data_IF_277586559461
#
_entry.id   IF_277586559461
#
_cell.length_a   1.000
_cell.length_b   1.000
_cell.length_c   1.000
_cell.angle_alpha   90.00
_cell.angle_beta   90.00
_cell.angle_gamma   90.00
#
_symmetry.space_group_name_H-M   'P 1'
#
loop_
_entity.id
_entity.type
_entity.pdbx_description
1 polymer ?
#
# COMPACT_ATOMS: atom_id res chain seq x y z
N UNK A 1 12.84 6.27 10.95
CA UNK A 1 12.55 6.50 9.66
C UNK A 1 11.71 7.60 9.44
N UNK A 2 12.76 8.68 8.46
CA UNK A 2 12.81 9.65 8.09
C UNK A 2 12.11 9.28 6.61
N UNK A 3 12.05 10.39 6.06
CA UNK A 3 11.00 10.17 4.71
C UNK A 3 12.70 9.52 3.55
N UNK A 4 13.99 9.02 3.56
CA UNK A 4 14.59 8.54 3.04
C UNK A 4 14.48 7.05 2.91
N UNK A 5 14.34 6.93 4.26
CA UNK A 5 14.20 5.37 5.10
C UNK A 5 12.81 4.94 4.42
N UNK A 6 12.06 5.75 4.65
CA UNK A 6 10.13 5.36 3.40
C UNK A 6 10.67 5.34 2.41
N UNK A 7 11.11 6.21 1.48
CA UNK A 7 11.37 6.23 -0.26
C UNK A 7 12.14 4.79 -0.07
N UNK A 8 13.40 4.35 0.45
CA UNK A 8 14.20 3.57 0.28
C UNK A 8 13.08 2.07 0.80
N UNK A 9 12.51 2.01 1.71
CA UNK A 9 11.71 0.54 1.87
C UNK A 9 10.34 0.47 0.96
N UNK A 10 9.85 1.49 0.48
CA UNK A 10 8.54 1.68 -0.58
C UNK A 10 9.29 1.20 -1.86
N UNK A 11 10.53 1.68 -2.28
CA UNK A 11 11.32 1.27 -3.73
C UNK A 11 11.85 -0.14 -3.83
N UNK A 12 12.33 -0.79 -2.47
CA UNK A 12 12.23 -2.13 -2.85
C UNK A 12 10.78 -3.32 -2.50
N UNK A 13 9.77 -2.50 -1.71
CA UNK A 13 8.74 -3.23 -1.97
C UNK A 13 8.04 -3.44 -3.42
N UNK A 14 8.25 -2.10 -4.05
CA UNK A 14 7.31 -1.74 -4.87
C UNK A 14 7.48 -2.72 -6.41
N UNK A 15 9.32 -3.07 -5.87
CA UNK A 15 10.14 -4.00 -7.14
C UNK A 15 9.87 -5.36 -7.51
N UNK A 16 9.04 -6.21 -5.87
CA UNK A 16 8.91 -7.23 -6.02
C UNK A 16 7.38 -7.97 -6.09
N UNK A 17 7.40 -8.93 -6.20
CA UNK A 17 5.96 -9.22 -6.24
C UNK A 17 5.06 -9.11 -5.06
N UNK A 18 4.04 -9.10 -4.48
CA UNK A 18 3.22 -8.55 -3.23
C UNK A 18 3.12 -10.12 -2.71
N UNK A 19 3.12 -11.03 -3.35
CA UNK A 19 2.54 -12.49 -2.83
C UNK A 19 3.97 -12.85 -2.07
N UNK A 20 5.20 -12.37 -2.46
CA UNK A 20 5.99 -13.16 -1.93
C UNK A 20 7.12 -12.01 -0.90
N UNK A 21 6.42 -11.27 -0.52
CA UNK A 21 6.69 -9.79 0.37
C UNK A 21 6.53 -10.71 1.98
N UNK A 22 7.86 -10.33 2.90
CA UNK A 22 7.68 -10.63 4.22
C UNK A 22 6.82 -9.48 4.87
N UNK A 23 6.29 -9.59 6.41
CA UNK A 23 5.47 -8.82 7.05
C UNK A 23 6.94 -8.22 7.56
N UNK A 24 8.14 -8.22 7.18
CA UNK A 24 9.28 -6.94 7.77
C UNK A 24 9.40 -6.29 6.89
N UNK A 25 8.98 -6.35 5.54
CA UNK A 25 9.51 -5.78 4.21
C UNK A 25 8.31 -4.41 4.02
N UNK A 26 7.17 -5.18 4.50
CA UNK A 26 5.69 -4.32 4.65
C UNK A 26 5.48 -3.21 5.34
N UNK A 27 5.89 -4.00 6.79
CA UNK A 27 5.58 -3.06 8.06
C UNK A 27 6.08 -1.29 8.10
N UNK A 28 7.68 -1.34 7.65
CA UNK A 28 7.91 0.15 7.51
C UNK A 28 7.28 0.70 6.85
N UNK A 29 6.88 0.71 5.59
CA UNK A 29 5.90 1.09 4.57
C UNK A 29 4.22 1.53 4.83
N UNK A 30 3.84 0.49 5.84
CA UNK A 30 3.08 0.67 6.32
C UNK A 30 2.65 1.17 7.37
N UNK A 31 3.17 1.36 8.49
CA UNK A 31 3.73 1.52 9.67
C UNK A 31 3.43 3.74 8.89
N UNK A 32 4.75 3.82 7.88
CA UNK A 32 4.78 5.16 7.44
C UNK A 32 3.51 5.82 6.94
N UNK A 33 2.73 5.17 6.08
CA UNK A 33 1.50 4.85 5.45
C UNK A 33 0.10 5.88 6.45
N UNK A 34 0.53 5.13 7.61
CA UNK A 34 -0.74 4.98 8.71
C UNK A 34 -0.49 6.26 10.07
N UNK A 35 0.42 6.42 10.27
CA UNK A 35 1.36 7.06 11.03
C UNK A 35 2.25 8.22 10.95
N UNK A 36 2.29 8.39 9.36
CA UNK A 36 3.49 9.14 9.43
C UNK A 36 2.85 10.48 8.56
N UNK A 37 3.65 11.14 7.97
CA UNK A 37 3.00 12.54 7.01
C UNK A 37 3.75 11.84 5.92
N UNK A 38 4.49 11.24 5.51
CA UNK A 38 5.34 10.73 4.32
C UNK A 38 4.39 10.65 3.19
N UNK A 39 4.51 10.61 2.06
CA UNK A 39 3.91 10.85 0.72
C UNK A 39 4.94 10.14 -0.69
N UNK A 40 4.99 9.72 -0.97
CA UNK A 40 5.79 9.16 -1.70
C UNK A 40 6.26 10.06 -2.93
N UNK A 41 7.13 10.52 -2.55
CA UNK A 41 7.86 11.17 -4.15
C UNK A 41 8.28 11.02 -5.54
N UNK A 42 8.92 9.37 -5.83
CA UNK A 42 9.71 8.72 -6.24
C UNK A 42 8.77 8.72 -7.44
N UNK A 43 7.52 9.11 -7.56
CA UNK A 43 6.18 8.89 -8.83
C UNK A 43 6.79 8.82 -10.24
N UNK A 44 7.45 9.79 -10.33
CA UNK A 44 8.04 9.63 -11.99
C UNK A 44 8.77 8.53 -12.48
N UNK A 45 9.74 7.53 -11.56
CA UNK A 45 10.16 6.90 -11.82
C UNK A 45 9.59 5.06 -11.85
N UNK A 46 8.53 4.88 -11.38
CA UNK A 46 8.09 4.32 -11.58
C UNK A 46 7.23 3.58 -12.63
N UNK A 47 7.71 2.46 -13.17
CA UNK A 47 6.70 1.65 -13.96
C UNK A 47 4.93 1.59 -13.89
N UNK A 48 4.09 1.21 -15.09
CA UNK A 48 3.16 0.61 -14.44
C UNK A 48 2.89 -0.29 -13.82
N UNK A 49 3.51 -1.74 -13.23
CA UNK A 49 2.94 -2.48 -12.43
C UNK A 49 3.66 -1.93 -10.85
N UNK A 50 4.75 -1.26 -10.74
CA UNK A 50 5.29 -0.26 -9.26
C UNK A 50 3.94 0.64 -9.52
N UNK A 51 2.95 1.48 -10.06
CA UNK A 51 2.30 2.56 -9.72
C UNK A 51 1.37 1.74 -9.46
N UNK A 52 0.75 0.32 -9.65
CA UNK A 52 -0.29 -0.09 -9.87
C UNK A 52 -0.31 -0.91 -7.99
N UNK A 53 1.06 -1.41 -7.61
CA UNK A 53 1.28 -1.99 -6.62
C UNK A 53 1.12 -0.71 -5.68
N UNK A 54 1.91 0.61 -5.95
CA UNK A 54 1.80 1.64 -4.75
C UNK A 54 0.03 2.31 -4.87
N UNK A 55 -0.84 2.28 -5.42
CA UNK A 55 -2.22 2.93 -5.73
C UNK A 55 -2.46 1.70 -4.65
N UNK A 56 -2.74 0.29 -4.95
CA UNK A 56 -3.14 -0.62 -4.06
C UNK A 56 -2.65 -0.84 -2.54
N UNK A 57 -1.25 -0.59 -2.18
CA UNK A 57 -1.08 -0.24 -1.10
C UNK A 57 -1.62 1.60 -0.10
N UNK A 58 -1.98 2.25 -1.11
CA UNK A 58 -2.48 3.64 -0.44
C UNK A 58 -3.50 3.51 -0.62
N UNK A 59 -4.55 2.92 -1.12
CA UNK A 59 -6.14 2.73 -0.75
C UNK A 59 -6.30 1.20 -0.09
N UNK A 60 -5.72 0.48 0.38
CA UNK A 60 -6.00 -0.60 1.16
C UNK A 60 -5.70 0.38 2.66
N UNK A 61 -4.34 0.58 3.07
CA UNK A 61 -3.79 1.32 4.42
C UNK A 61 -4.85 2.62 4.71
N UNK A 62 -5.08 3.08 3.42
CA UNK A 62 -6.26 4.32 4.25
C UNK A 62 -7.34 3.48 4.86
N UNK A 63 -7.70 2.99 4.53
CA UNK A 63 -9.42 2.12 5.14
C UNK A 63 -8.57 1.51 6.59
N UNK A 64 -8.02 1.73 6.69
CA UNK A 64 -7.50 0.86 8.16
C UNK A 64 -8.07 2.17 9.47
N UNK A 65 -8.93 2.12 9.77
CA UNK A 65 -9.74 3.42 10.95
C UNK A 65 -8.65 3.45 11.97
N UNK A 66 -7.31 3.39 12.02
CA UNK A 66 -6.39 3.79 13.14
C UNK A 66 -5.89 5.03 12.64
N UNK A 67 -6.15 5.38 11.27
CA UNK A 67 -5.28 6.59 10.80
C UNK A 67 -6.43 8.07 10.84
N UNK A 68 -5.93 8.64 10.98
CA UNK A 68 -6.98 10.31 10.99
C UNK A 68 -7.76 10.62 9.81
N UNK A 69 -8.68 10.72 10.05
CA UNK A 69 -9.14 11.46 8.82
C UNK A 69 -8.34 11.92 7.96
N UNK A 70 -7.80 12.99 8.47
CA UNK A 70 -7.23 14.19 7.14
C UNK A 70 -5.71 13.11 6.58
N UNK A 71 -5.23 12.12 7.31
CA UNK A 71 -3.98 11.39 6.75
C UNK A 71 -4.70 10.52 5.64
N UNK A 72 -6.34 9.82 5.72
CA UNK A 72 -6.82 9.14 5.11
C UNK A 72 -7.40 9.85 3.78
N UNK A 73 -7.67 11.08 3.90
CA UNK A 73 -8.10 11.87 2.62
C UNK A 73 -6.72 12.36 2.00
N UNK A 74 -5.28 12.28 3.08
CA UNK A 74 -4.28 12.62 2.03
C UNK A 74 -3.59 11.85 1.19
N UNK A 75 -4.13 10.27 1.69
CA UNK A 75 -3.27 9.12 0.93
C UNK A 75 -4.46 9.09 -0.16
N UNK A 76 -5.86 9.38 0.04
CA UNK A 76 -6.63 9.31 -1.15
C UNK A 76 -6.69 10.59 -2.00
N UNK A 77 -6.20 11.64 -1.98
CA UNK A 77 -5.58 12.64 -2.95
C UNK A 77 -4.42 11.71 -3.58
N UNK A 78 -3.36 11.64 -2.90
CA UNK A 78 -2.15 11.09 -3.55
C UNK A 78 -2.75 10.07 -4.52
N UNK A 79 -3.45 9.09 -4.38
CA UNK A 79 -3.54 7.74 -5.01
C UNK A 79 -4.40 8.18 -6.48
N UNK A 80 -5.48 8.92 -5.87
CA UNK A 80 -6.07 9.72 -7.01
C UNK A 80 -5.05 10.47 -8.19
N UNK A 81 -4.25 11.55 -7.79
CA UNK A 81 -3.39 12.02 -8.49
C UNK A 81 -2.62 10.93 -9.10
N UNK A 82 -2.09 10.12 -9.00
CA UNK A 82 -1.17 8.71 -10.09
C UNK A 82 -1.98 8.00 -11.33
N UNK A 83 -3.14 8.75 -10.98
CA UNK A 83 -3.95 8.42 -12.35
C UNK A 83 -4.12 6.85 -13.05
N UNK A 84 -3.99 5.89 -12.16
CA UNK A 84 -3.81 4.34 -12.19
C UNK A 84 -5.28 4.50 -12.56
N UNK A 85 -5.88 3.75 -13.79
CA UNK A 85 -6.88 3.57 -13.73
C UNK A 85 -7.86 2.14 -13.56
N UNK A 86 -8.78 2.16 -13.15
CA UNK A 86 -9.32 0.93 -12.37
C UNK A 86 -9.81 0.08 -13.22
N UNK A 87 -9.17 -1.27 -13.82
CA UNK A 87 -9.53 -2.46 -14.49
C UNK A 87 -10.08 -3.22 -13.73
N UNK A 88 -12.17 -2.93 -14.18
CA UNK A 88 -12.97 -3.92 -13.94
C UNK A 88 -12.98 -5.39 -15.03
N UNK A 89 -12.19 -5.43 -15.73
CA UNK A 89 -11.94 -6.53 -15.99
C UNK A 89 -11.78 -7.77 -15.58
N UNK A 90 -12.79 -8.63 -14.91
CA UNK A 90 -13.32 -10.03 -14.54
C UNK A 90 -11.86 -11.03 -14.82
N UNK A 91 -11.06 -10.73 -13.74
CA UNK A 91 -9.99 -12.10 -14.26
C UNK A 91 -10.55 -12.59 -13.56
N UNK A 92 -10.93 -13.66 -14.42
CA UNK A 92 -11.17 -15.36 -13.95
C UNK A 92 -9.99 -15.93 -13.58
N UNK A 93 -9.12 -15.22 -11.97
CA UNK A 93 -8.35 -16.03 -11.20
C UNK A 93 -8.99 -16.78 -9.99
N UNK A 94 -8.44 -18.46 -10.52
CA UNK A 94 -8.79 -19.11 -10.10
C UNK A 94 -8.00 -18.86 -8.28
N UNK A 95 -7.84 -17.95 -8.30
CA UNK A 95 -6.42 -17.71 -7.15
C UNK A 95 -7.78 -16.20 -6.16
N UNK A 96 -7.97 -16.18 -5.24
CA UNK A 96 -8.55 -15.83 -4.19
C UNK A 96 -7.57 -14.33 -4.11
N UNK A 97 -7.43 -13.15 -4.46
CA UNK A 97 -6.83 -12.21 -4.81
C UNK A 97 -8.02 -10.99 -4.22
N UNK A 98 -7.05 -10.17 -3.34
CA UNK A 98 -8.41 -9.15 -3.10
C UNK A 98 -8.55 -8.28 -3.51
N UNK A 99 -9.88 -8.09 -3.71
CA UNK A 99 -11.32 -7.40 -4.77
C UNK A 99 -10.14 -5.74 -5.16
N UNK A 100 -9.67 -4.80 -4.00
CA UNK A 100 -8.81 -3.86 -4.18
C UNK A 100 -7.63 -4.34 -4.81
N UNK A 101 -6.99 -5.21 -4.98
CA UNK A 101 -5.78 -5.31 -6.00
C UNK A 101 -6.55 -5.63 -7.34
N UNK A 102 -7.65 -6.38 -7.83
CA UNK A 102 -8.18 -6.80 -8.49
C UNK A 102 -8.55 -5.76 -9.42
N UNK A 103 -9.51 -4.26 -8.82
CA UNK A 103 -9.69 -3.39 -9.38
C UNK A 103 -8.84 -2.23 -10.15
N UNK A 104 -7.20 -2.57 -9.76
CA UNK A 104 -6.09 -1.95 -10.03
C UNK A 104 -5.13 -2.78 -10.80
N UNK A 105 -6.11 -3.76 -11.55
CA UNK A 105 -5.17 -4.58 -12.53
C UNK A 105 -4.09 -5.30 -11.96
N UNK A 106 -4.37 -6.01 -10.95
CA UNK A 106 -3.17 -6.51 -9.83
C UNK A 106 -3.50 -7.99 -9.44
N UNK A 107 -2.66 -9.11 -10.08
CA UNK A 107 -2.83 -10.40 -9.45
C UNK A 107 -1.97 -10.89 -8.30
N UNK A 108 -1.72 -10.12 -7.70
CA UNK A 108 -1.38 -9.88 -6.50
C UNK A 108 -1.49 -8.94 -5.33
N UNK A 109 -1.33 -9.66 -3.97
CA UNK A 109 -1.73 -8.88 -3.13
C UNK A 109 -0.95 -8.73 -1.55
N UNK A 110 -1.42 -9.08 -0.82
CA UNK A 110 -0.93 -8.79 0.69
C UNK A 110 -1.64 -9.99 1.92
N UNK A 111 -2.87 -10.74 1.37
CA UNK A 111 -3.39 -11.44 1.80
C UNK A 111 -2.88 -12.05 3.03
N UNK A 112 -1.79 -13.51 2.25
CA UNK A 112 -0.70 -13.96 3.43
C UNK A 112 -0.49 -13.28 4.58
N UNK A 113 -0.30 -12.07 4.48
CA UNK A 113 0.01 -11.21 5.68
C UNK A 113 -1.48 -10.54 6.66
N UNK A 114 -2.47 -11.05 6.18
CA UNK A 114 -3.45 -10.32 6.82
C UNK A 114 -3.20 -10.15 8.01
N UNK A 115 -3.16 -11.10 9.22
CA UNK A 115 -3.30 -11.63 9.99
C UNK A 115 -2.25 -9.96 10.89
N UNK A 116 -0.53 -10.69 10.50
CA UNK A 116 0.24 -9.28 10.83
C UNK A 116 -0.20 -7.70 10.52
N UNK A 117 -0.94 -7.43 9.33
CA UNK A 117 -1.05 -6.40 9.07
C UNK A 117 -2.41 -5.86 9.73
N UNK A 118 -3.29 -6.81 10.20
CA UNK A 118 -4.45 -6.30 11.12
C UNK A 118 -3.50 -5.78 12.28
N UNK A 119 -2.58 -6.17 13.00
CA UNK A 119 -1.86 -5.76 14.49
C UNK A 119 -1.68 -4.54 14.03
N UNK A 120 -1.32 -3.94 12.74
CA UNK A 120 -0.76 -2.85 13.00
C UNK A 120 -2.02 -1.59 12.73
N UNK A 121 -3.19 -2.61 13.11
CA UNK A 121 -4.58 -1.31 13.27
C UNK A 121 -4.64 -0.86 14.87
N UNK A 122 -3.58 0.11 15.14
CA UNK A 122 -3.83 0.50 17.17
C UNK A 122 -3.90 1.99 17.12
N UNK A 123 -4.86 2.63 17.94
CA UNK A 123 -5.35 3.95 17.99
C UNK A 123 -3.75 4.74 18.72
N UNK A 124 -3.16 3.80 19.66
CA UNK A 124 -1.96 3.86 19.97
C UNK A 124 -0.88 3.54 19.78
N UNK A 125 -0.56 3.86 18.42
CA UNK A 125 1.09 3.42 17.77
C UNK A 125 1.61 4.41 18.78
N UNK A 126 2.11 3.54 19.90
CA UNK A 126 3.97 4.36 20.29
C UNK A 126 5.11 3.80 19.83
N UNK A 127 5.61 4.64 19.39
CA UNK A 127 6.59 4.00 18.52
C UNK A 127 7.99 3.59 19.57
N UNK A 128 7.77 2.38 20.19
CA UNK A 128 9.12 1.44 21.10
C UNK A 128 10.81 1.91 20.56
#
# INVERSE_FOLDING_TARGET
MDQLEFENALKKLLKQPLTSATFEEVRPVAEALLYSEFLPSLTTHLNNLEKRRLVFLLEKFRRYSCSSVFRRQQLKSFSQSMKVEQTYRNHNVRRLVDPLAKQYGLNEDLNHLKPQLLSLQTRHYSRV
#
